data_IF_421300674177
#
_entry.id   IF_421300674177
#
_cell.length_a   1.000
_cell.length_b   1.000
_cell.length_c   1.000
_cell.angle_alpha   90.00
_cell.angle_beta   90.00
_cell.angle_gamma   90.00
#
_symmetry.space_group_name_H-M   'P 1'
#
loop_
_entity.id
_entity.type
_entity.pdbx_description
1 polymer ?
#
# COMPACT_ATOMS: atom_id res chain seq x y z
N UNK A 1 5.16 -1.33 24.47
CA UNK A 1 5.77 -2.52 23.80
C UNK A 1 5.24 -2.15 22.10
N UNK A 2 6.45 -2.09 21.93
CA UNK A 2 6.67 -1.64 20.20
C UNK A 2 5.64 -2.30 19.38
N UNK A 3 4.98 -2.02 18.56
CA UNK A 3 3.92 -2.74 18.41
C UNK A 3 4.47 -3.52 16.93
N UNK A 4 4.29 -5.01 16.80
CA UNK A 4 5.00 -5.58 15.09
C UNK A 4 4.57 -5.74 14.14
N UNK A 5 3.61 -4.84 13.60
CA UNK A 5 2.83 -4.56 12.83
C UNK A 5 3.31 -3.31 12.30
N UNK A 6 3.57 -2.34 13.04
CA UNK A 6 4.63 -0.98 12.88
C UNK A 6 6.08 -1.20 12.55
N UNK A 7 6.60 -2.43 13.29
CA UNK A 7 8.13 -3.12 12.76
C UNK A 7 7.92 -2.97 11.99
N UNK A 8 7.12 -4.25 11.53
CA UNK A 8 6.97 -4.79 9.99
C UNK A 8 6.85 -4.04 9.07
N UNK A 9 6.23 -3.00 9.14
CA UNK A 9 5.93 -1.95 8.38
C UNK A 9 7.62 -0.87 8.13
N UNK A 10 8.37 -1.19 8.80
CA UNK A 10 9.33 -0.45 8.87
C UNK A 10 10.29 -1.27 8.27
N UNK A 11 10.37 -2.27 8.30
CA UNK A 11 11.04 -3.48 7.86
C UNK A 11 11.48 -3.86 5.95
N UNK A 12 9.69 -4.16 6.01
CA UNK A 12 9.47 -3.86 4.37
C UNK A 12 9.56 -2.55 3.59
N UNK A 13 10.18 -1.62 3.96
CA UNK A 13 10.76 -0.85 3.21
C UNK A 13 12.43 -0.69 3.12
N UNK A 14 12.90 -0.66 1.82
CA UNK A 14 14.30 -1.01 1.54
C UNK A 14 15.49 -0.40 2.33
N UNK A 15 15.01 1.08 2.88
CA UNK A 15 15.80 1.85 3.63
C UNK A 15 15.86 1.83 5.00
N UNK A 16 14.33 0.89 5.33
CA UNK A 16 15.16 0.84 7.16
C UNK A 16 15.22 -0.74 7.32
N UNK A 17 15.03 -2.28 6.50
CA UNK A 17 15.44 -3.16 6.61
C UNK A 17 16.37 -3.32 8.46
N UNK A 18 17.32 -2.84 8.86
CA UNK A 18 18.41 -2.40 9.63
C UNK A 18 18.24 -1.17 10.04
N UNK A 19 16.86 -0.32 10.70
CA UNK A 19 16.64 0.95 11.59
C UNK A 19 16.84 0.71 13.07
N UNK A 20 16.83 -0.26 13.38
CA UNK A 20 17.06 -0.48 14.48
C UNK A 20 18.28 -1.72 15.05
N UNK A 21 19.49 -1.37 16.02
CA UNK A 21 19.99 -2.41 16.44
C UNK A 21 19.39 -3.63 17.37
N UNK A 22 17.89 -3.61 17.70
CA UNK A 22 17.55 -4.48 18.85
C UNK A 22 17.18 -5.64 17.64
N UNK A 23 18.03 -6.75 18.18
CA UNK A 23 18.00 -7.99 17.54
C UNK A 23 16.22 -8.45 17.91
N UNK A 24 16.05 -8.42 18.88
CA UNK A 24 14.66 -8.82 19.44
C UNK A 24 13.04 -8.15 18.65
N UNK A 25 13.54 -7.22 18.51
CA UNK A 25 12.26 -6.05 18.01
C UNK A 25 12.42 -6.39 16.40
N UNK A 26 13.81 -6.94 16.01
CA UNK A 26 13.42 -7.53 14.19
C UNK A 26 13.21 -8.91 14.19
N UNK A 27 13.18 -9.33 15.09
CA UNK A 27 12.48 -10.70 15.17
C UNK A 27 11.48 -10.90 15.43
N UNK A 28 10.93 -9.93 16.09
CA UNK A 28 9.61 -9.71 16.36
C UNK A 28 8.62 -9.34 14.69
N UNK A 29 9.18 -8.50 14.27
CA UNK A 29 8.58 -7.66 13.08
C UNK A 29 8.54 -8.75 12.39
N UNK A 30 9.90 -9.67 11.94
CA UNK A 30 9.92 -10.40 10.87
C UNK A 30 8.97 -11.90 11.27
N UNK A 31 9.07 -12.54 12.25
CA UNK A 31 7.82 -13.43 13.06
C UNK A 31 6.28 -12.69 12.36
N UNK A 32 6.07 -11.41 12.67
CA UNK A 32 4.97 -11.16 11.57
C UNK A 32 4.75 -10.86 10.23
N UNK A 33 5.89 -10.25 9.78
CA UNK A 33 5.64 -10.55 8.46
C UNK A 33 5.39 -11.89 7.58
N UNK A 34 5.87 -12.94 8.05
CA UNK A 34 6.12 -14.35 7.95
C UNK A 34 4.66 -14.51 7.85
N UNK A 35 4.14 -14.94 9.42
CA UNK A 35 2.99 -14.25 9.84
C UNK A 35 1.73 -13.97 8.50
N UNK A 36 1.72 -12.96 8.39
CA UNK A 36 1.21 -12.20 7.27
C UNK A 36 1.29 -12.72 6.45
N UNK A 37 2.77 -13.49 5.76
CA UNK A 37 3.10 -14.26 4.45
C UNK A 37 1.71 -15.12 4.34
N UNK A 38 1.84 -16.09 5.24
CA UNK A 38 0.95 -17.41 5.05
C UNK A 38 -0.13 -17.14 5.18
N UNK A 39 -0.94 -16.33 5.61
CA UNK A 39 -2.21 -15.94 5.63
C UNK A 39 -2.72 -15.08 4.31
N UNK A 40 -1.87 -14.84 3.57
CA UNK A 40 -2.17 -14.03 2.23
C UNK A 40 -2.34 -15.65 1.14
N UNK A 41 -1.75 -16.46 1.92
CA UNK A 41 -1.02 -17.49 0.71
C UNK A 41 -2.86 -18.56 1.00
N UNK A 42 -3.79 -18.66 2.18
CA UNK A 42 -4.41 -19.31 2.27
C UNK A 42 -5.82 -18.15 1.66
N UNK A 43 -5.96 -17.11 1.36
CA UNK A 43 -7.09 -16.29 1.17
C UNK A 43 -6.93 -16.45 -0.47
N UNK A 44 -5.55 -16.59 -0.92
CA UNK A 44 -5.20 -16.77 -2.69
C UNK A 44 -6.07 -17.80 -3.09
N UNK A 45 -6.36 -18.74 -2.22
CA UNK A 45 -6.77 -20.24 -2.88
C UNK A 45 -8.11 -20.15 -2.26
N UNK A 46 -8.68 -19.11 -1.22
CA UNK A 46 -10.04 -19.16 -0.99
C UNK A 46 -10.98 -18.46 -2.08
N UNK A 47 -10.20 -17.00 -2.71
CA UNK A 47 -10.85 -16.75 -3.98
C UNK A 47 -10.68 -17.15 -5.37
N UNK A 48 -10.36 -17.97 -5.32
CA UNK A 48 -9.91 -18.60 -6.93
C UNK A 48 -11.11 -19.66 -7.31
N UNK A 49 -12.31 -19.56 -5.74
CA UNK A 49 -13.51 -20.19 -5.99
C UNK A 49 -14.53 -19.51 -6.24
N UNK A 50 -14.38 -17.90 -5.90
CA UNK A 50 -15.68 -17.70 -5.91
C UNK A 50 -15.82 -15.82 -6.18
N UNK A 51 -14.97 -15.46 -7.18
CA UNK A 51 -14.84 -14.02 -7.52
C UNK A 51 -15.19 -13.57 -8.91
N UNK A 52 -16.32 -13.28 -8.72
CA UNK A 52 -16.87 -12.43 -9.87
C UNK A 52 -15.92 -10.76 -9.55
N UNK A 53 -15.72 -10.68 -10.90
CA UNK A 53 -14.52 -9.69 -11.53
C UNK A 53 -15.01 -8.71 -11.31
N UNK A 54 -14.29 -7.69 -10.32
CA UNK A 54 -14.16 -6.37 -10.06
C UNK A 54 -12.67 -6.39 -9.52
N UNK A 55 -11.51 -6.69 -9.38
CA UNK A 55 -10.66 -6.08 -8.76
C UNK A 55 -8.99 -6.34 -9.17
N UNK A 56 -9.15 -6.18 -10.26
CA UNK A 56 -7.43 -5.82 -11.75
C UNK A 56 -6.89 -4.15 -11.74
N UNK A 57 -7.12 -3.35 -10.80
CA UNK A 57 -6.33 -2.41 -10.76
C UNK A 57 -5.07 -2.58 -10.13
N UNK A 58 -5.05 -3.51 -9.38
CA UNK A 58 -3.47 -4.43 -8.79
C UNK A 58 -2.86 -4.77 -9.42
N UNK A 59 -3.25 -5.90 -9.94
CA UNK A 59 -2.70 -6.80 -11.12
C UNK A 59 -2.20 -6.86 -12.30
N UNK A 60 -2.12 -5.77 -12.71
CA UNK A 60 -1.72 -4.79 -13.92
C UNK A 60 0.10 -4.72 -14.18
N UNK A 61 0.42 -6.03 -14.37
CA UNK A 61 2.12 -6.19 -14.55
C UNK A 61 2.76 -6.33 -13.93
N UNK A 62 3.00 -8.25 -14.12
CA UNK A 62 4.36 -8.78 -13.92
C UNK A 62 4.21 -10.44 -14.44
N UNK A 63 5.37 -10.40 -15.07
CA UNK A 63 6.07 -12.11 -14.70
C UNK A 63 6.00 -12.79 -13.61
N UNK A 64 5.23 -12.81 -13.33
CA UNK A 64 5.29 -14.23 -12.10
C UNK A 64 6.62 -15.48 -12.25
N UNK A 65 7.55 -14.65 -11.90
CA UNK A 65 8.81 -15.89 -10.89
C UNK A 65 7.83 -16.33 -9.46
N UNK A 66 7.88 -17.55 -10.11
CA UNK A 66 7.51 -18.48 -8.76
C UNK A 66 8.93 -18.85 -7.93
N UNK A 67 9.04 -17.84 -6.96
CA UNK A 67 9.78 -17.60 -5.74
C UNK A 67 9.04 -18.16 -4.43
N UNK A 68 9.54 -19.24 -3.80
CA UNK A 68 8.33 -19.34 -3.16
C UNK A 68 8.04 -18.04 -1.32
N UNK A 69 7.04 -18.25 -1.32
CA UNK A 69 6.63 -17.30 -0.07
C UNK A 69 8.03 -16.91 0.98
N UNK A 70 8.40 -17.73 1.25
CA UNK A 70 9.25 -17.38 2.29
C UNK A 70 10.66 -17.46 1.70
N UNK A 71 10.92 -17.49 0.60
CA UNK A 71 12.20 -17.61 0.20
C UNK A 71 12.07 -16.13 -0.34
N UNK A 72 11.13 -15.58 -0.67
CA UNK A 72 10.75 -13.80 -1.29
C UNK A 72 11.43 -12.78 0.03
N UNK A 73 11.08 -13.37 0.89
CA UNK A 73 11.78 -12.56 2.21
C UNK A 73 12.87 -12.47 2.17
N UNK A 74 13.63 -13.60 2.02
CA UNK A 74 15.50 -14.15 2.65
C UNK A 74 15.90 -13.20 1.47
N UNK A 75 15.29 -13.31 -0.02
CA UNK A 75 15.96 -12.91 -0.90
C UNK A 75 15.87 -11.13 -0.99
N UNK A 76 14.99 -10.56 -0.90
CA UNK A 76 14.56 -9.36 0.03
C UNK A 76 15.52 -8.86 1.02
N UNK A 77 15.68 -9.36 2.14
CA UNK A 77 16.21 -8.92 3.03
C UNK A 77 18.10 -9.28 2.59
N UNK A 78 18.57 -10.06 1.72
CA UNK A 78 20.02 -10.25 1.35
C UNK A 78 20.17 -9.18 0.54
N UNK A 79 18.95 -8.51 -0.33
CA UNK A 79 19.13 -7.21 -1.05
C UNK A 79 19.56 -5.93 -0.35
N UNK A 80 20.77 -5.19 -0.59
CA UNK A 80 21.83 -4.00 -0.24
C UNK A 80 21.48 -3.03 -0.96
N UNK A 81 20.06 -3.00 -1.98
CA UNK A 81 19.52 -1.89 -2.66
C UNK A 81 18.93 -1.32 -1.72
N UNK A 82 18.81 0.24 -1.63
CA UNK A 82 17.64 1.03 -0.71
C UNK A 82 16.95 1.66 -1.40
N UNK A 83 16.72 1.33 -2.44
CA UNK A 83 15.55 1.98 -3.77
C UNK A 83 14.24 1.21 -3.86
N UNK A 84 13.17 2.24 -3.60
CA UNK A 84 11.90 1.39 -4.15
C UNK A 84 11.45 0.31 -4.94
N UNK A 85 12.21 0.97 -6.13
CA UNK A 85 12.37 -0.08 -7.17
C UNK A 85 12.76 -1.59 -7.13
N UNK A 86 13.17 -1.68 -5.41
CA UNK A 86 13.67 -3.20 -5.57
C UNK A 86 12.32 -4.10 -5.18
N UNK A 87 11.45 -3.36 -4.85
CA UNK A 87 10.10 -3.86 -4.23
C UNK A 87 8.92 -4.75 -5.49
N UNK A 88 9.85 -4.03 -7.21
CA UNK A 88 9.15 -4.23 -8.03
C UNK A 88 9.86 -5.70 -8.72
N UNK A 89 10.79 -6.16 -7.81
CA UNK A 89 11.38 -7.63 -8.13
C UNK A 89 11.03 -8.72 -7.33
N UNK A 90 10.04 -8.17 -6.23
CA UNK A 90 9.41 -8.96 -5.01
C UNK A 90 8.03 -8.46 -4.84
N UNK A 91 7.08 -9.66 -5.36
CA UNK A 91 5.67 -9.17 -5.61
C UNK A 91 4.60 -9.37 -4.85
N UNK A 92 5.14 -10.49 -3.58
CA UNK A 92 4.19 -10.70 -2.25
C UNK A 92 4.92 -9.17 -1.20
N UNK A 93 6.32 -9.07 -0.96
CA UNK A 93 7.06 -8.63 -0.47
C UNK A 93 6.46 -7.11 -0.86
N UNK A 94 6.27 -6.99 -2.07
CA UNK A 94 5.66 -5.25 -2.36
C UNK A 94 4.34 -5.01 -2.09
N UNK A 95 3.28 -6.45 -1.68
CA UNK A 95 1.81 -6.28 -1.52
C UNK A 95 1.64 -6.26 -0.35
N UNK A 96 2.51 -6.78 0.42
CA UNK A 96 2.74 -6.36 2.30
C UNK A 96 2.81 -5.41 2.44
N UNK A 97 3.95 -4.76 1.86
CA UNK A 97 4.54 -3.33 2.06
C UNK A 97 3.73 -1.88 2.00
N UNK A 98 3.20 -2.66 0.99
CA UNK A 98 1.93 -1.53 0.32
C UNK A 98 0.55 -1.81 1.46
N UNK A 99 0.28 -3.07 1.59
CA UNK A 99 -0.96 -3.17 2.83
C UNK A 99 -0.57 -2.26 4.33
N UNK A 100 0.66 -2.47 4.27
CA UNK A 100 0.97 -1.91 6.05
C UNK A 100 1.66 -0.26 6.25
N UNK A 101 2.15 -0.31 4.74
CA UNK A 101 2.59 1.61 5.08
C UNK A 101 1.47 2.28 4.09
N UNK A 102 0.65 2.07 3.38
CA UNK A 102 -0.24 2.74 2.48
C UNK A 102 -1.50 3.00 3.57
N UNK A 103 -1.66 2.90 4.28
CA UNK A 103 -2.79 3.17 5.61
C UNK A 103 -2.57 4.23 5.86
N UNK A 104 -2.58 4.57 4.71
CA UNK A 104 -2.19 6.70 4.73
C UNK A 104 -3.20 6.86 6.15
N UNK A 105 -2.28 8.08 7.41
CA UNK A 105 -3.28 9.37 7.87
C UNK A 105 -4.09 9.88 6.73
N UNK A 106 -5.55 9.27 6.61
CA UNK A 106 -6.69 9.93 6.06
C UNK A 106 -6.67 11.39 5.54
N UNK A 107 -6.41 11.62 7.28
CA UNK A 107 -6.70 13.03 7.51
C UNK A 107 -6.32 14.60 7.11
N UNK A 108 -4.79 14.20 6.61
CA UNK A 108 -4.24 15.05 5.62
C UNK A 108 -4.68 15.14 4.45
N UNK A 109 -4.90 13.81 3.98
CA UNK A 109 -5.24 13.61 2.31
C UNK A 109 -6.74 14.41 2.02
N UNK A 110 -7.94 14.01 3.00
CA UNK A 110 -9.05 14.56 3.51
C UNK A 110 -8.97 15.66 3.66
N UNK A 111 -8.75 16.45 4.14
CA UNK A 111 -8.49 17.77 4.71
C UNK A 111 -8.31 18.32 3.58
N UNK A 112 -7.47 18.26 2.70
CA UNK A 112 -6.59 18.87 1.82
C UNK A 112 -8.39 18.71 0.64
N UNK A 113 -8.45 17.46 0.63
CA UNK A 113 -9.98 17.45 -0.29
C UNK A 113 -10.86 18.19 0.08
N UNK A 114 -11.34 18.27 1.33
CA UNK A 114 -12.38 19.22 1.60
C UNK A 114 -11.54 20.36 1.72
N UNK A 115 -11.12 21.25 2.13
CA UNK A 115 -10.20 22.42 1.60
C UNK A 115 -10.89 23.18 0.78
N UNK A 116 -10.38 22.40 -0.61
CA UNK A 116 -10.51 21.87 -2.12
C UNK A 116 -12.14 22.62 -2.21
N UNK A 117 -12.95 21.18 -1.93
CA UNK A 117 -14.39 21.07 -1.71
C UNK A 117 -14.88 22.45 -1.25
N UNK A 118 -14.76 22.76 -0.20
CA UNK A 118 -15.12 24.18 0.35
C UNK A 118 -14.96 25.20 -0.63
N UNK A 119 -13.79 25.65 -1.21
CA UNK A 119 -13.53 26.62 -2.43
C UNK A 119 -14.41 26.70 -3.80
N UNK A 120 -15.37 24.97 -3.93
CA UNK A 120 -16.35 24.61 -5.08
C UNK A 120 -17.59 25.22 -4.56
N UNK A 121 -18.00 25.06 -2.92
CA UNK A 121 -19.46 24.85 -2.28
C UNK A 121 -19.50 26.19 -1.76
N UNK A 122 -19.31 27.13 -2.63
CA UNK A 122 -19.86 28.93 -2.36
C UNK A 122 -21.25 29.21 -2.64
N UNK A 123 -22.11 29.98 -1.87
CA UNK A 123 -23.23 30.21 -2.10
C UNK A 123 -23.66 30.63 -3.62
N UNK A 124 -22.75 31.30 -4.33
CA UNK A 124 -23.10 31.70 -5.93
C UNK A 124 -22.78 30.37 -6.49
N UNK A 125 -22.72 29.04 -5.89
CA UNK A 125 -22.55 27.86 -6.61
C UNK A 125 -23.91 27.28 -5.93
N UNK A 126 -24.48 27.62 -5.65
CA UNK A 126 -25.46 26.63 -4.47
C UNK A 126 -26.59 25.81 -5.51
N UNK A 127 -26.50 25.80 -6.69
CA UNK A 127 -27.13 25.11 -7.48
C UNK A 127 -26.73 23.79 -8.03
N UNK A 128 -25.76 23.81 -7.73
CA UNK A 128 -24.93 22.64 -7.79
C UNK A 128 -24.99 21.25 -7.50
N UNK A 129 -25.26 20.36 -8.42
CA UNK A 129 -25.79 18.68 -8.37
C UNK A 129 -24.19 17.83 -7.65
N UNK A 130 -25.01 17.36 -6.44
CA UNK A 130 -23.61 16.21 -5.87
C UNK A 130 -22.76 15.78 -7.01
N UNK A 131 -23.00 14.89 -8.22
CA UNK A 131 -22.20 14.67 -9.40
C UNK A 131 -21.34 15.77 -9.76
N UNK A 132 -21.89 16.61 -10.52
CA UNK A 132 -21.31 18.25 -10.76
C UNK A 132 -20.59 18.25 -9.84
N UNK A 133 -20.21 18.64 -8.38
CA UNK A 133 -19.92 18.91 -7.14
C UNK A 133 -18.70 17.95 -7.67
N UNK A 134 -18.67 16.74 -7.34
CA UNK A 134 -17.32 15.54 -7.26
C UNK A 134 -16.71 15.38 -8.42
N UNK A 135 -17.44 15.75 -9.66
CA UNK A 135 -16.78 15.75 -11.27
C UNK A 135 -15.90 16.98 -11.09
N UNK A 136 -16.23 18.28 -10.43
CA UNK A 136 -15.45 19.20 -10.07
C UNK A 136 -14.18 19.19 -9.42
N UNK A 137 -14.52 18.53 -8.17
CA UNK A 137 -13.25 18.50 -7.44
C UNK A 137 -12.42 17.38 -7.58
N UNK A 138 -13.00 16.40 -8.60
CA UNK A 138 -11.93 15.33 -8.51
C UNK A 138 -11.09 16.06 -9.78
N UNK A 139 -11.56 16.96 -11.40
CA UNK A 139 -11.08 17.52 -12.00
C UNK A 139 -9.87 18.55 -11.68
N UNK A 140 -10.55 19.37 -10.36
CA UNK A 140 -9.59 20.49 -9.49
C UNK A 140 -8.40 19.64 -9.02
N UNK A 141 -8.36 18.58 -8.58
CA UNK A 141 -7.18 17.76 -7.83
C UNK A 141 -6.30 17.19 -8.98
N UNK A 142 -6.92 16.81 -10.00
CA UNK A 142 -6.11 15.84 -10.58
C UNK A 142 -5.52 16.44 -12.03
N UNK A 143 -5.27 18.30 -11.61
CA UNK A 143 -4.79 19.07 -13.12
C UNK A 143 -3.61 18.59 -13.24
N UNK A 144 -2.88 17.74 -12.64
CA UNK A 144 -1.65 17.76 -13.35
C UNK A 144 -1.31 16.39 -13.81
N UNK A 145 -2.66 15.84 -14.19
CA UNK A 145 -2.89 14.23 -15.44
C UNK A 145 -3.47 14.55 -16.45
N UNK A 146 -3.58 16.10 -16.77
CA UNK A 146 -4.37 16.58 -17.97
C UNK A 146 -3.14 16.80 -18.99
N UNK A 147 -1.81 17.06 -18.89
CA UNK A 147 -0.91 17.64 -19.40
C UNK A 147 -0.11 15.78 -19.84
#
# INVERSE_FOLDING_TARGET
MEDPELIAAAILLPKFKTWTEKADVIEAGLTYVRQQADRMAEVAEHVGQNSSDEEDFINEGKKVTRYGKARELDGYLACISNKMDLLNSFPHIKKLALKLNTGLPASAACERLFSCAGLLFTPKRARIDSNNFENQLLLKLNRKFRE
#
